data_IF_300659147625
#
_entry.id   IF_300659147625
#
_cell.length_a   1.000
_cell.length_b   1.000
_cell.length_c   1.000
_cell.angle_alpha   90.00
_cell.angle_beta   90.00
_cell.angle_gamma   90.00
#
_symmetry.space_group_name_H-M   'P 1'
#
loop_
_entity.id
_entity.type
_entity.pdbx_description
1 polymer ?
#
# COMPACT_ATOMS: atom_id res chain seq x y z
N UNK A 1 -16.29 -22.16 1.51
CA UNK A 1 -15.02 -21.95 1.73
C UNK A 1 -14.61 -20.64 2.28
N UNK A 2 -13.93 -20.73 3.70
CA UNK A 2 -13.79 -19.32 4.70
C UNK A 2 -11.88 -19.14 4.07
N UNK A 3 -12.59 -17.61 4.15
CA UNK A 3 -11.36 -17.06 4.13
C UNK A 3 -11.33 -15.70 4.87
N UNK A 4 -9.96 -15.02 5.30
CA UNK A 4 -10.30 -13.32 6.19
C UNK A 4 -10.97 -12.51 5.54
N UNK A 5 -11.14 -12.65 3.92
CA UNK A 5 -11.82 -11.87 2.92
C UNK A 5 -13.33 -11.93 3.33
N UNK A 6 -13.86 -13.72 3.73
CA UNK A 6 -15.08 -13.49 3.50
C UNK A 6 -15.55 -15.51 3.06
N UNK A 7 -16.67 -15.48 3.04
CA UNK A 7 -17.23 -17.06 2.90
C UNK A 7 -17.78 -17.35 1.57
N UNK A 8 -17.84 -18.34 0.54
CA UNK A 8 -18.57 -18.92 -0.35
C UNK A 8 -18.91 -20.20 -0.15
N UNK A 9 -20.32 -20.37 -0.32
CA UNK A 9 -21.21 -21.49 -0.82
C UNK A 9 -21.53 -21.99 -2.15
N UNK A 10 -20.91 -22.75 -2.45
CA UNK A 10 -21.24 -22.99 -4.07
C UNK A 10 -22.35 -24.30 -4.13
N UNK A 11 -23.09 -24.02 -4.80
CA UNK A 11 -24.19 -24.93 -5.34
C UNK A 11 -24.26 -25.63 -7.01
N UNK A 12 -24.16 -26.44 -7.55
CA UNK A 12 -24.19 -26.72 -8.56
C UNK A 12 -25.67 -27.22 -8.78
N UNK A 13 -26.00 -27.03 -10.08
CA UNK A 13 -27.43 -27.68 -11.32
C UNK A 13 -26.90 -27.83 -12.64
N UNK A 14 -27.83 -28.77 -13.71
CA UNK A 14 -27.07 -29.14 -14.77
C UNK A 14 -26.56 -28.38 -15.70
N UNK A 15 -27.55 -27.03 -15.32
CA UNK A 15 -27.06 -25.97 -16.28
C UNK A 15 -26.44 -24.24 -15.67
N UNK A 16 -26.76 -24.59 -13.91
CA UNK A 16 -26.80 -23.20 -13.37
C UNK A 16 -25.52 -23.37 -11.79
N UNK A 17 -24.75 -22.56 -11.84
CA UNK A 17 -24.19 -22.24 -10.78
C UNK A 17 -24.72 -21.28 -9.74
N UNK A 18 -24.97 -21.35 -8.51
CA UNK A 18 -25.25 -20.44 -7.68
C UNK A 18 -24.46 -20.68 -6.77
N UNK A 19 -23.79 -19.04 -6.60
CA UNK A 19 -22.48 -18.95 -5.74
C UNK A 19 -23.31 -17.59 -4.59
N UNK A 20 -22.98 -18.28 -3.08
CA UNK A 20 -23.70 -17.06 -2.21
C UNK A 20 -22.35 -16.67 -1.52
N UNK A 21 -21.87 -15.56 -1.54
CA UNK A 21 -20.66 -14.60 -0.98
C UNK A 21 -21.41 -14.06 0.40
N UNK A 22 -20.91 -14.06 1.56
CA UNK A 22 -20.52 -13.71 2.80
C UNK A 22 -19.42 -12.63 2.97
N UNK A 23 -19.36 -11.44 3.13
CA UNK A 23 -18.37 -10.84 3.46
C UNK A 23 -18.73 -9.99 4.77
N UNK A 24 -17.79 -9.18 5.30
CA UNK A 24 -17.85 -8.48 6.92
C UNK A 24 -17.93 -7.19 6.26
N UNK A 25 -17.99 -6.34 4.84
CA UNK A 25 -17.89 -5.17 4.88
C UNK A 25 -18.21 -4.78 3.08
N UNK A 26 -18.97 -4.33 2.66
CA UNK A 26 -19.56 -3.97 1.50
C UNK A 26 -18.17 -3.75 0.56
N UNK A 27 -17.28 -2.94 0.75
CA UNK A 27 -15.88 -3.13 0.27
C UNK A 27 -15.22 -4.44 -0.14
N UNK A 28 -15.13 -5.17 1.15
CA UNK A 28 -14.90 -6.86 0.55
C UNK A 28 -16.03 -7.72 -0.28
N UNK A 29 -17.15 -7.21 -0.33
CA UNK A 29 -18.42 -8.07 -1.12
C UNK A 29 -17.85 -7.67 -1.92
N UNK A 30 -17.77 -6.31 -2.65
CA UNK A 30 -17.26 -5.79 -4.06
C UNK A 30 -16.40 -6.40 -4.17
N UNK A 31 -14.95 -6.54 -3.49
CA UNK A 31 -13.72 -7.30 -4.35
C UNK A 31 -13.87 -8.68 -4.48
N UNK A 32 -14.63 -9.68 -3.71
CA UNK A 32 -14.68 -10.90 -3.55
C UNK A 32 -15.84 -11.00 -5.52
N UNK A 33 -16.59 -9.97 -5.40
CA UNK A 33 -17.52 -10.23 -6.25
C UNK A 33 -16.84 -9.96 -8.04
N UNK A 34 -16.32 -9.00 -7.72
CA UNK A 34 -15.22 -8.65 -8.84
C UNK A 34 -14.26 -9.93 -9.45
N UNK A 35 -13.42 -10.50 -7.87
CA UNK A 35 -12.61 -11.36 -8.31
C UNK A 35 -13.15 -12.51 -8.93
N UNK A 36 -14.60 -12.99 -8.90
CA UNK A 36 -15.57 -14.06 -8.82
C UNK A 36 -16.07 -14.46 -10.10
N UNK A 37 -16.29 -12.92 -11.23
CA UNK A 37 -16.87 -12.46 -12.10
C UNK A 37 -15.85 -12.79 -13.34
N UNK A 38 -14.54 -11.89 -12.65
CA UNK A 38 -13.15 -12.26 -13.62
C UNK A 38 -13.40 -13.44 -13.58
N UNK A 39 -12.59 -14.71 -12.45
CA UNK A 39 -12.55 -15.41 -12.98
C UNK A 39 -13.68 -16.65 -13.50
N UNK A 40 -14.93 -16.39 -13.41
CA UNK A 40 -15.59 -17.11 -14.47
C UNK A 40 -15.49 -17.09 -15.44
N UNK A 41 -15.41 -15.92 -15.56
CA UNK A 41 -15.68 -15.42 -17.38
C UNK A 41 -14.33 -15.81 -17.80
N UNK A 42 -12.68 -15.71 -17.29
CA UNK A 42 -11.36 -16.60 -17.36
C UNK A 42 -11.87 -17.39 -17.75
N UNK A 43 -12.75 -18.68 -17.49
CA UNK A 43 -12.21 -19.81 -17.29
C UNK A 43 -13.40 -20.99 -18.15
N UNK A 44 -14.37 -19.81 -17.96
CA UNK A 44 -15.49 -20.12 -19.22
C UNK A 44 -15.06 -20.39 -20.69
N UNK A 45 -14.57 -19.59 -21.30
CA UNK A 45 -14.27 -19.84 -22.47
C UNK A 45 -15.46 -19.08 -23.64
N UNK A 46 -16.65 -19.25 -22.89
CA UNK A 46 -18.47 -18.36 -23.24
C UNK A 46 -18.21 -17.64 -22.76
N UNK A 47 -19.65 -17.25 -23.25
CA UNK A 47 -20.29 -16.00 -22.60
C UNK A 47 -21.40 -16.35 -21.63
N UNK A 48 -20.92 -15.65 -20.25
CA UNK A 48 -21.61 -16.35 -19.46
C UNK A 48 -22.58 -15.17 -18.98
N UNK A 49 -24.22 -15.46 -18.76
CA UNK A 49 -25.28 -14.83 -18.05
C UNK A 49 -24.81 -14.98 -16.38
N UNK A 50 -24.23 -13.74 -16.13
CA UNK A 50 -24.15 -13.50 -14.53
C UNK A 50 -24.58 -12.28 -13.88
N UNK A 51 -25.55 -12.63 -13.15
CA UNK A 51 -26.64 -12.06 -12.27
C UNK A 51 -26.28 -11.87 -10.95
N UNK A 52 -26.66 -10.77 -10.29
CA UNK A 52 -26.27 -11.53 -8.75
C UNK A 52 -27.89 -10.73 -8.38
N UNK A 53 -28.06 -11.68 -7.34
CA UNK A 53 -29.82 -11.64 -6.52
C UNK A 53 -30.26 -10.68 -6.19
N UNK A 54 -28.99 -9.15 -5.81
CA UNK A 54 -29.36 -7.74 -4.91
C UNK A 54 -29.21 -6.90 -5.83
N UNK A 55 -29.39 -7.31 -7.42
CA UNK A 55 -29.31 -6.11 -8.70
C UNK A 55 -28.23 -5.85 -8.88
N UNK A 56 -27.95 -5.27 -10.24
CA UNK A 56 -26.55 -5.13 -10.70
C UNK A 56 -25.43 -4.08 -9.69
N UNK A 57 -24.38 -4.41 -9.91
CA UNK A 57 -23.23 -3.92 -9.10
C UNK A 57 -23.32 -2.43 -9.64
N UNK A 58 -22.79 -1.60 -8.95
CA UNK A 58 -23.17 -0.06 -8.97
C UNK A 58 -21.44 0.04 -9.79
N UNK A 59 -21.51 1.09 -10.57
CA UNK A 59 -20.72 1.37 -11.44
C UNK A 59 -19.47 2.34 -10.70
N UNK A 60 -19.95 2.74 -10.05
CA UNK A 60 -18.28 3.14 -9.01
C UNK A 60 -17.86 2.61 -8.04
N UNK A 61 -16.32 2.25 -8.22
CA UNK A 61 -15.53 1.62 -7.61
C UNK A 61 -15.51 2.05 -5.95
N UNK A 62 -16.00 1.04 -4.91
CA UNK A 62 -16.25 1.68 -3.45
C UNK A 62 -15.29 2.15 -2.92
N UNK A 63 -13.47 2.02 -3.13
CA UNK A 63 -12.59 2.05 -2.81
C UNK A 63 -11.73 2.95 -3.63
N UNK A 64 -12.39 4.04 -4.55
CA UNK A 64 -11.87 4.82 -5.42
C UNK A 64 -12.27 6.09 -5.37
N UNK A 65 -11.35 7.01 -4.97
CA UNK A 65 -11.64 8.33 -4.91
C UNK A 65 -10.57 9.27 -6.26
N UNK A 66 -11.09 10.08 -6.55
CA UNK A 66 -10.16 11.13 -7.46
C UNK A 66 -9.61 12.07 -6.64
N UNK A 67 -8.22 12.13 -7.19
CA UNK A 67 -7.96 13.51 -6.13
C UNK A 67 -6.57 14.54 -6.91
N UNK A 68 -6.77 15.79 -6.48
CA UNK A 68 -6.31 16.88 -7.06
C UNK A 68 -5.20 17.08 -6.58
N UNK A 69 -4.06 17.57 -6.86
CA UNK A 69 -2.92 17.94 -6.39
C UNK A 69 -3.00 19.21 -5.94
N UNK A 70 -2.84 19.76 -4.85
CA UNK A 70 -2.26 20.93 -4.37
C UNK A 70 -1.13 21.92 -4.44
N UNK A 71 -0.10 20.69 -4.68
CA UNK A 71 1.31 21.21 -3.73
C UNK A 71 2.31 20.00 -4.10
N UNK A 72 3.65 19.97 -4.54
CA UNK A 72 4.64 18.93 -4.99
C UNK A 72 6.12 20.05 -4.40
N UNK A 73 6.74 19.55 -3.52
CA UNK A 73 8.10 19.93 -3.64
C UNK A 73 9.22 18.71 -2.93
N UNK A 74 10.35 18.97 -2.95
CA UNK A 74 11.41 18.22 -2.50
C UNK A 74 11.62 18.47 -0.97
N UNK A 75 11.25 17.58 -0.07
CA UNK A 75 11.23 16.92 1.37
C UNK A 75 12.95 17.25 1.42
N UNK A 76 13.87 15.90 0.91
CA UNK A 76 14.95 15.91 0.81
C UNK A 76 15.37 15.71 -0.19
N UNK A 77 17.11 15.81 -0.77
CA UNK A 77 17.44 15.64 -2.48
C UNK A 77 16.69 14.41 -3.10
N UNK A 78 16.58 13.32 -2.57
CA UNK A 78 15.32 11.92 -3.10
C UNK A 78 14.55 11.62 -2.59
N UNK A 79 13.93 12.77 -1.80
CA UNK A 79 12.28 12.48 -1.51
C UNK A 79 11.41 13.59 -2.00
N UNK A 80 10.36 13.14 -3.00
CA UNK A 80 9.58 14.81 -3.23
C UNK A 80 8.14 14.43 -2.41
N UNK A 81 7.47 15.44 -1.76
CA UNK A 81 5.98 15.35 -1.27
C UNK A 81 5.09 15.73 -2.34
N UNK A 82 4.05 14.82 -2.50
CA UNK A 82 2.85 15.61 -3.36
C UNK A 82 1.93 15.34 -2.48
N UNK A 83 1.47 16.72 -2.13
CA UNK A 83 -0.30 16.84 -1.09
C UNK A 83 -0.95 16.99 -1.78
N UNK A 84 -2.13 16.18 -1.82
CA UNK A 84 -3.06 15.91 -3.00
C UNK A 84 -4.51 16.14 -1.92
N UNK A 85 -5.58 16.59 -2.37
CA UNK A 85 -6.81 16.57 -1.89
C UNK A 85 -7.95 15.93 -2.21
N UNK A 86 -9.28 15.29 -1.66
CA UNK A 86 -10.32 14.69 -2.03
C UNK A 86 -11.47 15.22 -1.27
N UNK A 87 -12.43 15.20 -1.36
CA UNK A 87 -13.57 15.56 -0.76
C UNK A 87 -14.00 14.40 0.14
N UNK A 88 -13.28 13.13 0.52
CA UNK A 88 -13.34 12.15 0.81
C UNK A 88 -12.06 11.78 1.72
N UNK A 89 -11.60 12.34 2.27
CA UNK A 89 -9.95 11.71 2.64
C UNK A 89 -10.23 10.82 4.16
N UNK A 90 -11.02 11.03 4.64
CA UNK A 90 -11.31 10.59 6.01
C UNK A 90 -11.50 8.70 5.34
N UNK A 91 -12.25 8.87 4.19
CA UNK A 91 -11.64 7.23 3.91
C UNK A 91 -10.65 6.18 4.14
N UNK A 92 -9.36 7.44 3.93
CA UNK A 92 -8.47 6.94 4.16
C UNK A 92 -7.46 6.57 5.56
N UNK A 93 -8.60 6.96 6.42
CA UNK A 93 -7.47 6.97 8.05
C UNK A 93 -7.27 5.24 8.28
N UNK A 94 -8.41 4.60 8.01
CA UNK A 94 -8.89 3.08 8.28
C UNK A 94 -8.54 2.13 7.08
N UNK A 95 -7.98 0.81 7.47
CA UNK A 95 -8.28 -0.10 6.45
C UNK A 95 -6.44 -0.69 5.93
N UNK A 96 -5.79 0.37 5.94
CA UNK A 96 -4.46 0.07 5.41
C UNK A 96 -3.47 1.32 5.78
N UNK A 97 -2.20 1.44 5.41
CA UNK A 97 -1.15 2.32 5.03
C UNK A 97 -1.10 2.57 3.42
N UNK A 98 -1.67 1.91 2.54
CA UNK A 98 -1.35 1.37 1.00
C UNK A 98 -2.27 1.68 0.33
N UNK A 99 -2.33 3.09 -0.74
CA UNK A 99 -2.75 3.11 -1.99
C UNK A 99 -2.59 2.73 -3.45
N UNK A 100 -3.50 2.15 -4.06
CA UNK A 100 -2.90 2.34 -5.60
C UNK A 100 -2.98 3.67 -6.02
N UNK A 101 -2.05 4.20 -6.92
CA UNK A 101 -2.46 5.54 -7.45
C UNK A 101 -2.42 5.35 -8.89
N UNK A 102 -3.43 5.78 -9.23
CA UNK A 102 -3.79 5.77 -10.56
C UNK A 102 -3.24 6.96 -11.45
N UNK A 103 -2.59 7.04 -12.68
CA UNK A 103 -1.99 8.22 -12.81
C UNK A 103 -2.25 7.93 -14.19
N UNK A 104 -2.88 8.87 -14.76
CA UNK A 104 -3.86 9.08 -16.21
C UNK A 104 -2.67 9.18 -17.42
N UNK A 105 -3.01 9.26 -18.48
CA UNK A 105 -1.67 9.79 -19.46
C UNK A 105 -2.22 11.56 -19.68
N UNK A 106 -0.85 12.18 -19.84
CA UNK A 106 -0.37 13.38 -20.26
C UNK A 106 -0.98 13.74 -21.41
N UNK A 107 -1.94 15.04 -21.10
CA UNK A 107 -2.65 15.67 -21.99
C UNK A 107 -3.91 15.39 -22.61
N UNK A 108 -4.70 14.91 -21.33
CA UNK A 108 -5.78 13.46 -21.99
C UNK A 108 -6.67 14.21 -20.97
N UNK A 109 -8.23 14.08 -20.99
CA UNK A 109 -9.08 13.61 -19.60
C UNK A 109 -8.87 12.59 -19.19
N UNK A 110 -8.73 12.07 -18.05
CA UNK A 110 -8.85 11.23 -16.84
C UNK A 110 -10.04 10.73 -17.21
N UNK A 111 -9.57 9.07 -17.91
CA UNK A 111 -11.07 7.97 -18.03
C UNK A 111 -10.64 6.85 -16.64
N UNK A 112 -12.01 6.86 -15.74
CA UNK A 112 -11.67 5.73 -14.70
C UNK A 112 -12.40 4.67 -14.83
N UNK A 113 -11.78 3.73 -13.96
CA UNK A 113 -12.00 2.34 -14.01
C UNK A 113 -13.68 2.59 -13.30
N UNK A 114 -14.46 1.53 -13.86
CA UNK A 114 -15.94 1.49 -13.45
C UNK A 114 -15.98 -0.05 -13.52
N UNK A 115 -17.31 -0.58 -12.51
CA UNK A 115 -17.78 -1.79 -12.75
C UNK A 115 -18.57 -2.24 -13.90
N UNK A 116 -18.81 -3.16 -14.38
CA UNK A 116 -19.87 -3.10 -15.40
C UNK A 116 -21.55 -3.94 -14.35
N UNK A 117 -22.35 -4.27 -14.82
CA UNK A 117 -23.41 -4.56 -14.11
C UNK A 117 -23.36 -6.52 -13.67
N UNK A 118 -22.33 -7.05 -14.59
CA UNK A 118 -22.40 -8.51 -14.15
C UNK A 118 -20.63 -8.09 -12.91
N UNK A 119 -20.33 -7.05 -12.26
CA UNK A 119 -19.29 -7.02 -11.19
C UNK A 119 -18.30 -6.99 -11.68
N UNK A 120 -17.74 -7.29 -13.38
CA UNK A 120 -15.93 -7.04 -13.82
C UNK A 120 -15.84 -5.62 -13.44
N UNK A 121 -14.66 -5.36 -13.80
CA UNK A 121 -13.94 -4.18 -13.30
C UNK A 121 -14.09 -3.63 -15.12
N UNK A 122 -14.05 -2.45 -15.58
CA UNK A 122 -13.48 -2.02 -17.01
C UNK A 122 -12.32 -1.35 -16.73
N UNK A 123 -11.05 -1.61 -16.99
CA UNK A 123 -9.92 -0.55 -17.21
C UNK A 123 -10.08 -0.32 -18.02
N UNK A 124 -9.29 1.19 -18.12
CA UNK A 124 -9.44 1.86 -19.45
C UNK A 124 -8.11 1.47 -20.39
N UNK A 125 -8.05 1.42 -21.93
CA UNK A 125 -7.44 0.86 -22.18
C UNK A 125 -6.83 1.73 -23.41
N UNK A 126 -5.32 0.81 -23.93
CA UNK A 126 -4.97 1.66 -25.32
C UNK A 126 -4.45 3.00 -24.89
N UNK A 127 -4.65 3.76 -25.50
CA UNK A 127 -4.39 5.89 -25.59
C UNK A 127 -4.68 6.48 -24.22
N UNK A 128 -6.23 5.55 -23.49
CA UNK A 128 -6.63 5.79 -21.97
C UNK A 128 -6.02 5.00 -20.91
N UNK A 129 -5.32 4.38 -21.08
CA UNK A 129 -4.52 2.84 -20.34
C UNK A 129 -3.69 3.85 -18.83
N UNK A 130 -4.01 3.46 -18.02
CA UNK A 130 -3.85 4.09 -16.72
C UNK A 130 -2.88 3.78 -16.21
N UNK A 131 -1.63 4.10 -15.48
CA UNK A 131 -0.30 3.46 -14.75
C UNK A 131 -0.48 3.41 -13.40
N UNK A 132 -0.53 2.53 -12.99
CA UNK A 132 -0.59 1.90 -11.73
C UNK A 132 0.29 1.99 -10.67
N UNK A 133 0.21 1.83 -9.77
CA UNK A 133 1.43 2.27 -8.66
C UNK A 133 1.28 2.36 -6.70
N UNK A 134 1.87 1.14 -6.54
CA UNK A 134 1.13 1.36 -5.02
C UNK A 134 2.48 2.51 -4.46
N UNK A 135 1.57 3.53 -3.56
CA UNK A 135 1.85 4.27 -2.49
C UNK A 135 1.55 4.19 -1.46
N UNK A 136 1.95 4.82 -0.21
CA UNK A 136 1.94 5.12 0.86
C UNK A 136 1.53 6.54 1.38
N UNK A 137 -0.18 6.82 1.65
CA UNK A 137 -0.54 7.86 2.54
C UNK A 137 0.50 8.01 3.57
N UNK A 138 1.42 9.20 3.76
CA UNK A 138 2.03 9.11 4.45
C UNK A 138 1.25 10.04 5.66
N UNK A 139 0.66 11.02 5.50
CA UNK A 139 -0.07 11.17 6.53
C UNK A 139 -1.61 12.09 5.85
N UNK A 140 -2.31 12.70 6.58
CA UNK A 140 -3.62 12.91 5.92
C UNK A 140 -4.06 14.51 7.34
N UNK A 141 -4.62 15.75 7.14
CA UNK A 141 -4.81 16.40 7.31
C UNK A 141 -6.51 16.53 7.09
N UNK A 142 -7.27 16.06 7.74
CA UNK A 142 -9.15 16.22 7.92
C UNK A 142 -9.64 17.23 7.52
N UNK A 143 -8.59 18.03 8.59
CA UNK A 143 -9.37 19.56 8.42
C UNK A 143 -9.32 20.72 7.46
N UNK A 144 -7.89 20.11 6.04
CA UNK A 144 -8.08 20.79 5.28
C UNK A 144 -8.21 19.79 4.08
N UNK A 145 -8.84 18.16 4.25
CA UNK A 145 -8.91 17.53 3.23
C UNK A 145 -7.75 17.10 2.50
N UNK A 146 -6.69 17.27 2.93
CA UNK A 146 -5.48 16.52 2.41
C UNK A 146 -4.90 15.74 2.82
N UNK A 147 -3.77 15.34 1.83
CA UNK A 147 -3.09 14.43 2.03
C UNK A 147 -1.59 14.40 2.00
N UNK A 148 -0.68 13.31 2.33
CA UNK A 148 0.70 13.77 1.73
C UNK A 148 0.86 12.19 1.07
N UNK A 149 1.27 12.27 0.32
CA UNK A 149 2.27 10.75 -0.70
C UNK A 149 3.96 11.11 -1.01
N UNK A 150 4.55 10.40 -0.30
CA UNK A 150 6.42 10.83 -0.59
C UNK A 150 6.31 9.76 -1.89
N UNK A 151 7.56 10.25 -2.17
CA UNK A 151 7.93 9.57 -3.72
C UNK A 151 9.22 9.76 -3.74
N UNK A 152 10.09 8.15 -3.72
CA UNK A 152 11.23 8.34 -4.24
C UNK A 152 11.83 8.49 -5.35
N UNK A 153 12.91 9.93 -5.28
CA UNK A 153 13.44 10.27 -6.94
C UNK A 153 14.52 9.40 -6.87
N UNK A 154 14.49 8.38 -8.05
CA UNK A 154 15.86 7.73 -8.56
C UNK A 154 15.97 7.87 -10.42
N UNK A 155 17.46 7.92 -10.55
CA UNK A 155 17.96 9.00 -11.36
C UNK A 155 17.72 7.21 -12.64
N UNK A 156 16.85 7.54 -13.46
CA UNK A 156 16.16 7.01 -14.78
C UNK A 156 14.84 7.17 -15.24
N UNK A 157 14.95 7.11 -16.90
CA UNK A 157 13.63 7.22 -17.41
C UNK A 157 12.48 6.48 -17.45
N UNK A 158 12.45 5.43 -16.34
CA UNK A 158 11.56 3.96 -16.68
C UNK A 158 10.89 4.31 -14.86
N UNK A 159 10.97 5.03 -14.18
CA UNK A 159 10.33 5.24 -12.91
C UNK A 159 8.47 6.05 -13.03
N UNK A 160 8.17 5.41 -13.42
CA UNK A 160 6.37 6.32 -14.06
C UNK A 160 5.46 7.05 -12.29
N UNK A 161 6.02 6.76 -11.21
CA UNK A 161 5.46 7.44 -10.03
C UNK A 161 6.43 8.29 -9.92
N UNK A 162 7.73 8.14 -9.77
CA UNK A 162 8.74 9.60 -9.81
C UNK A 162 8.74 10.34 -10.34
N UNK A 163 8.71 10.10 -12.03
CA UNK A 163 8.26 10.90 -13.53
C UNK A 163 7.05 11.96 -12.96
N UNK A 164 5.66 11.31 -12.65
CA UNK A 164 4.52 11.78 -12.42
C UNK A 164 4.89 12.84 -10.81
N UNK A 165 5.66 12.57 -9.82
CA UNK A 165 5.71 13.54 -8.85
C UNK A 165 6.25 14.29 -9.40
N UNK A 166 7.79 14.20 -10.10
CA UNK A 166 8.11 15.58 -10.75
C UNK A 166 7.83 16.44 -11.59
N UNK A 167 6.80 16.01 -12.05
CA UNK A 167 6.47 16.75 -12.89
C UNK A 167 4.85 17.30 -12.21
N UNK A 168 4.27 16.89 -11.30
CA UNK A 168 3.09 16.78 -10.46
C UNK A 168 2.70 18.87 -10.03
N UNK A 169 2.04 19.26 -11.03
CA UNK A 169 1.36 20.44 -10.78
C UNK A 169 -0.14 20.72 -10.05
N UNK A 170 0.40 22.12 -9.18
CA UNK A 170 -1.14 22.16 -8.99
C UNK A 170 -2.63 22.26 -9.60
N UNK A 171 -3.49 21.24 -9.55
CA UNK A 171 -5.03 20.78 -10.22
C UNK A 171 -4.42 19.73 -10.97
N UNK A 172 -3.39 18.94 -11.43
CA UNK A 172 -3.24 17.61 -11.86
C UNK A 172 -4.50 16.56 -11.18
N UNK A 173 -5.04 15.78 -12.07
CA UNK A 173 -5.78 14.90 -11.30
C UNK A 173 -4.96 13.93 -11.56
N UNK A 174 -5.37 12.79 -10.47
CA UNK A 174 -4.86 11.07 -10.50
C UNK A 174 -6.19 10.74 -9.72
N UNK A 175 -6.00 9.39 -9.23
CA UNK A 175 -6.76 8.30 -9.15
C UNK A 175 -6.13 7.86 -7.54
N UNK A 176 -7.19 7.37 -6.65
CA UNK A 176 -6.91 6.26 -5.56
C UNK A 176 -7.56 5.06 -5.32
N UNK A 177 -6.96 4.16 -5.09
CA UNK A 177 -7.96 2.95 -4.61
C UNK A 177 -7.21 2.61 -3.80
N UNK A 178 -7.93 2.48 -2.45
CA UNK A 178 -7.93 1.76 -1.76
C UNK A 178 -8.59 2.42 -0.14
N UNK A 179 -7.90 2.46 0.92
CA UNK A 179 -6.83 1.75 1.69
C UNK A 179 -6.80 0.27 1.45
N UNK A 180 -5.39 -0.09 1.77
CA UNK A 180 -5.15 -1.87 1.50
C UNK A 180 -3.86 -1.81 2.20
N UNK A 181 -3.42 -3.21 2.14
CA UNK A 181 -1.87 -3.33 2.16
C UNK A 181 -1.59 -3.68 3.80
N UNK A 182 -2.59 -3.51 4.68
CA UNK A 182 -2.01 -4.05 6.14
C UNK A 182 -2.30 -2.55 6.92
N UNK A 183 -2.40 -2.75 8.06
CA UNK A 183 -2.23 -1.47 8.85
C UNK A 183 -1.56 -1.07 10.07
N UNK A 184 -1.43 -0.23 10.91
CA UNK A 184 -0.69 0.18 12.07
C UNK A 184 -0.87 -0.75 13.02
N UNK A 185 0.54 -1.50 13.25
CA UNK A 185 0.47 -3.04 14.13
C UNK A 185 0.14 -2.84 15.50
N UNK A 186 -1.06 -3.16 16.06
CA UNK A 186 -1.63 -3.00 17.55
C UNK A 186 -0.48 -4.00 18.62
N UNK A 187 0.78 -3.69 18.76
CA UNK A 187 1.61 -3.40 20.07
C UNK A 187 2.39 -2.59 20.03
N UNK A 188 2.82 -2.72 21.89
CA UNK A 188 3.47 -1.67 22.40
C UNK A 188 4.72 -1.75 22.08
N UNK A 189 5.54 -2.64 21.60
CA UNK A 189 6.94 -2.73 21.41
C UNK A 189 7.14 -2.64 19.99
N UNK A 190 8.06 -2.23 18.82
CA UNK A 190 7.69 -2.07 17.59
C UNK A 190 9.42 -2.27 17.42
N UNK A 191 9.81 -2.64 16.58
CA UNK A 191 10.83 -2.86 15.80
C UNK A 191 10.44 -2.42 14.32
N UNK A 192 10.68 -1.46 13.62
CA UNK A 192 10.38 -0.87 12.09
C UNK A 192 11.45 -0.39 11.57
N UNK A 193 11.72 -1.39 10.33
CA UNK A 193 13.19 -1.62 9.49
C UNK A 193 12.57 -1.11 7.98
N UNK A 194 13.47 -0.44 7.60
CA UNK A 194 13.33 -0.51 6.14
C UNK A 194 14.19 0.38 5.04
N UNK A 195 14.11 0.94 4.28
CA UNK A 195 14.94 1.75 3.30
C UNK A 195 13.96 3.39 2.98
N UNK A 196 14.08 4.10 1.71
CA UNK A 196 13.56 5.30 1.70
C UNK A 196 11.65 4.82 1.32
N UNK A 197 11.88 3.98 0.41
CA UNK A 197 10.50 3.49 0.05
C UNK A 197 9.78 3.52 1.52
N UNK A 198 10.10 2.67 2.32
CA UNK A 198 9.30 2.34 3.57
C UNK A 198 9.59 3.42 4.14
N UNK A 199 10.16 4.37 4.63
CA UNK A 199 10.01 5.85 5.23
C UNK A 199 8.50 6.29 5.16
N UNK A 200 7.65 6.73 4.22
CA UNK A 200 6.37 7.15 4.63
C UNK A 200 5.55 6.14 5.39
N UNK A 201 5.83 5.20 5.33
CA UNK A 201 4.84 4.23 6.32
C UNK A 201 5.59 3.70 7.31
N UNK A 202 6.84 4.27 7.92
CA UNK A 202 7.15 3.97 9.47
C UNK A 202 6.61 5.10 9.81
N UNK A 203 6.89 6.10 8.94
CA UNK A 203 6.53 7.56 9.79
C UNK A 203 5.11 7.43 10.33
N UNK A 204 3.96 6.75 9.10
CA UNK A 204 2.32 6.75 9.27
C UNK A 204 2.37 6.39 10.64
N UNK A 205 2.80 5.06 10.67
CA UNK A 205 2.99 3.97 12.06
C UNK A 205 3.58 5.27 13.03
N UNK A 206 4.37 5.64 12.97
CA UNK A 206 4.58 6.25 14.22
C UNK A 206 4.41 7.42 14.80
N UNK A 207 3.19 8.36 13.66
CA UNK A 207 2.41 9.25 14.14
C UNK A 207 1.29 8.70 14.83
N UNK A 208 1.33 7.40 14.52
CA UNK A 208 -0.48 6.82 14.83
C UNK A 208 -0.48 6.11 16.27
N UNK A 209 0.57 5.34 16.60
CA UNK A 209 0.84 4.80 17.59
C UNK A 209 0.12 5.56 18.95
N UNK A 210 0.08 4.90 19.74
CA UNK A 210 -0.35 5.28 21.22
C UNK A 210 0.90 5.88 22.49
N UNK A 211 1.06 6.88 23.03
CA UNK A 211 2.26 7.63 23.79
C UNK A 211 2.78 6.58 24.27
N UNK A 212 1.66 5.62 24.71
CA UNK A 212 2.63 4.44 25.45
C UNK A 212 3.61 3.16 25.01
N UNK A 213 3.67 3.39 23.46
CA UNK A 213 4.46 2.67 22.05
C UNK A 213 6.23 2.82 22.56
N UNK A 214 6.97 1.94 22.38
CA UNK A 214 7.87 2.02 22.50
C UNK A 214 8.78 1.77 20.60
N UNK A 215 9.38 2.64 20.19
CA UNK A 215 9.76 2.08 18.45
C UNK A 215 11.26 2.35 18.44
N UNK A 216 11.76 0.97 18.17
CA UNK A 216 12.83 1.46 17.39
C UNK A 216 12.83 0.88 15.89
N UNK A 217 13.74 1.87 15.32
CA UNK A 217 13.47 2.43 14.11
C UNK A 217 14.68 2.65 13.40
N UNK A 218 15.09 1.83 11.97
CA UNK A 218 16.30 1.78 11.60
C UNK A 218 16.09 1.99 10.05
N UNK A 219 16.06 2.61 9.40
CA UNK A 219 15.80 3.82 8.09
C UNK A 219 17.56 3.78 7.70
N UNK A 220 17.29 2.66 6.02
CA UNK A 220 18.57 2.70 5.51
C UNK A 220 18.34 4.02 4.36
N UNK A 221 19.45 4.69 4.56
CA UNK A 221 18.66 6.29 3.63
C UNK A 221 20.23 6.15 2.32
N UNK A 222 20.49 7.53 1.61
CA UNK A 222 21.51 7.49 0.73
C UNK A 222 22.63 8.04 1.72
N UNK A 223 22.03 9.51 2.56
CA UNK A 223 23.07 9.78 3.07
C UNK A 223 22.33 10.70 4.66
N UNK A 224 23.44 11.26 5.11
CA UNK A 224 22.29 12.15 6.21
C UNK A 224 21.27 13.27 5.82
N UNK A 225 21.65 13.95 4.25
CA UNK A 225 20.77 14.84 3.66
C UNK A 225 19.30 13.74 3.40
N UNK A 226 19.01 12.89 3.97
CA UNK A 226 17.52 12.24 3.96
C UNK A 226 17.46 12.09 4.90
N UNK A 227 17.81 12.12 5.82
CA UNK A 227 17.02 12.21 7.27
C UNK A 227 15.71 12.70 7.65
N UNK A 228 14.67 12.43 8.22
CA UNK A 228 13.79 13.68 8.38
C UNK A 228 13.14 13.31 10.09
N UNK A 229 12.63 14.39 10.22
CA UNK A 229 11.66 14.25 11.23
C UNK A 229 10.90 13.00 11.30
N UNK A 230 10.74 12.55 12.37
CA UNK A 230 9.42 11.48 12.36
C UNK A 230 8.11 11.77 13.64
N UNK A 231 7.46 12.46 13.78
CA UNK A 231 6.29 12.72 14.89
C UNK A 231 5.34 11.81 15.10
N UNK A 232 5.62 11.92 16.82
CA UNK A 232 5.23 10.89 17.33
C UNK A 232 4.88 11.18 18.62
N UNK A 233 3.58 10.62 19.31
CA UNK A 233 3.57 10.57 20.53
C UNK A 233 4.44 9.68 21.61
N UNK A 234 4.27 9.01 21.02
CA UNK A 234 5.35 7.63 21.46
C UNK A 234 6.91 7.69 21.91
N UNK A 235 7.83 7.44 22.42
CA UNK A 235 8.96 6.91 22.69
C UNK A 235 9.81 6.49 21.35
N UNK A 236 10.78 6.99 20.73
CA UNK A 236 11.19 6.88 19.19
C UNK A 236 12.69 6.65 19.38
N UNK A 237 13.50 5.76 19.20
CA UNK A 237 14.95 5.39 19.31
C UNK A 237 14.76 5.36 17.16
N UNK A 238 15.26 6.41 17.24
CA UNK A 238 15.93 6.25 15.57
C UNK A 238 17.41 5.67 15.46
N UNK A 239 17.47 5.24 14.57
CA UNK A 239 19.08 4.69 13.68
C UNK A 239 18.96 5.12 12.30
N UNK A 240 19.64 6.37 11.67
CA UNK A 240 19.85 6.60 10.45
C UNK A 240 21.14 5.88 10.11
N UNK A 241 20.67 4.68 8.85
CA UNK A 241 22.06 4.01 8.34
C UNK A 241 22.11 4.41 6.79
N UNK A 242 23.38 5.12 6.85
CA UNK A 242 24.00 5.84 5.48
C UNK A 242 24.54 4.58 4.52
N UNK A 243 24.10 4.72 3.18
CA UNK A 243 24.77 4.03 2.20
C UNK A 243 26.03 4.76 1.86
N UNK A 244 25.96 5.72 2.23
CA UNK A 244 27.15 6.50 1.49
C UNK A 244 27.23 6.32 -0.18
N UNK A 245 28.02 5.38 -0.76
CA UNK A 245 27.87 5.96 -2.61
C UNK A 245 27.59 4.17 -2.68
N UNK A 246 27.03 3.48 -1.34
CA UNK A 246 26.78 2.19 -1.82
C UNK A 246 25.45 1.98 -2.39
N UNK A 247 24.86 1.49 -3.65
CA UNK A 247 23.69 1.19 -4.43
C UNK A 247 22.55 0.89 -3.40
N UNK A 248 20.87 1.98 -3.57
CA UNK A 248 20.04 1.09 -2.96
C UNK A 248 19.81 -0.01 -2.81
N UNK A 249 19.61 -0.95 -1.84
CA UNK A 249 19.02 -2.59 -1.68
C UNK A 249 20.71 -3.33 -1.88
N UNK A 250 21.46 -2.74 -2.22
CA UNK A 250 22.73 -3.51 -1.96
C UNK A 250 23.21 -3.87 -0.68
N UNK A 251 23.18 -3.01 0.18
CA UNK A 251 23.81 -3.07 1.43
C UNK A 251 23.99 -4.62 2.56
N UNK A 252 22.47 -5.13 2.55
CA UNK A 252 22.24 -6.25 3.20
C UNK A 252 22.27 -5.47 5.12
N UNK A 253 21.65 -4.19 5.21
CA UNK A 253 22.35 -3.87 6.72
C UNK A 253 21.11 -3.99 6.99
N UNK A 254 19.98 -4.04 6.50
CA UNK A 254 18.65 -4.24 7.41
C UNK A 254 18.79 -5.85 7.48
N UNK A 255 18.71 -6.56 6.77
CA UNK A 255 19.02 -8.28 7.27
C UNK A 255 20.35 -8.45 8.53
N UNK A 256 21.39 -7.55 8.34
CA UNK A 256 22.20 -8.03 9.32
C UNK A 256 22.23 -7.44 10.96
N UNK A 257 20.98 -6.20 11.00
CA UNK A 257 20.82 -5.20 12.37
C UNK A 257 19.88 -6.53 12.82
N UNK A 258 18.40 -7.00 12.23
CA UNK A 258 17.55 -7.37 12.25
C UNK A 258 17.79 -9.56 12.94
N UNK A 259 18.63 -9.81 12.55
CA UNK A 259 19.55 -10.81 12.91
C UNK A 259 20.23 -11.02 14.64
N UNK A 260 20.80 -9.69 14.53
CA UNK A 260 21.33 -9.23 15.85
C UNK A 260 20.19 -8.95 17.11
N UNK A 261 19.00 -8.47 16.51
CA UNK A 261 18.77 -7.57 17.08
C UNK A 261 17.22 -8.19 17.66
N UNK A 262 16.48 -9.17 16.78
CA UNK A 262 15.69 -10.07 16.73
C UNK A 262 15.84 -11.30 17.72
N UNK A 263 16.90 -11.84 17.73
CA UNK A 263 16.73 -12.91 19.07
C UNK A 263 16.76 -12.57 20.46
N UNK A 264 17.46 -11.40 21.08
CA UNK A 264 17.37 -10.58 22.28
C UNK A 264 16.37 -9.36 22.67
N UNK A 265 15.30 -9.76 21.68
CA UNK A 265 13.86 -8.76 21.82
C UNK A 265 12.98 -9.23 22.47
N UNK A 266 12.26 -8.07 23.17
CA UNK A 266 11.16 -8.85 24.34
C UNK A 266 10.14 -9.82 23.04
N UNK A 267 9.51 -10.90 23.60
CA UNK A 267 8.76 -11.93 22.50
C UNK A 267 7.25 -10.92 22.25
N UNK A 268 7.07 -9.94 23.28
CA UNK A 268 5.82 -9.30 22.64
C UNK A 268 6.21 -8.19 21.56
N UNK A 269 7.38 -8.07 21.30
CA UNK A 269 7.78 -7.20 19.81
C UNK A 269 7.08 -7.43 18.68
N UNK A 270 6.69 -6.51 18.22
CA UNK A 270 6.24 -6.99 16.99
C UNK A 270 6.92 -6.71 15.80
N UNK A 271 7.47 -6.91 14.48
CA UNK A 271 8.66 -6.72 14.02
C UNK A 271 8.17 -6.26 12.08
N UNK A 272 7.88 -4.80 12.08
CA UNK A 272 7.58 -4.51 10.38
C UNK A 272 8.68 -3.98 9.72
N UNK A 273 9.04 -4.85 8.57
CA UNK A 273 9.75 -4.56 7.80
C UNK A 273 9.49 -4.18 6.21
N UNK A 274 10.05 -3.22 5.20
CA UNK A 274 9.92 -3.00 4.14
C UNK A 274 11.08 -2.61 3.44
N UNK A 275 11.34 -3.25 2.14
CA UNK A 275 12.48 -2.75 1.63
C UNK A 275 12.47 -3.56 0.27
N UNK A 276 13.84 -3.13 -0.37
CA UNK A 276 14.34 -4.11 -1.59
C UNK A 276 14.00 -5.91 -1.61
N UNK A 277 13.27 -6.09 -2.78
CA UNK A 277 12.78 -7.56 -2.60
C UNK A 277 14.04 -9.06 -1.96
N UNK A 278 15.30 -8.54 -2.48
CA UNK A 278 16.00 -9.90 -2.36
C UNK A 278 15.86 -9.83 -0.84
N UNK A 279 16.50 -8.32 -0.30
CA UNK A 279 16.80 -8.43 0.74
C UNK A 279 15.49 -8.33 2.07
N UNK A 280 14.44 -8.16 1.55
CA UNK A 280 12.86 -8.55 2.44
C UNK A 280 12.30 -10.05 2.27
N UNK A 281 12.84 -11.09 1.11
CA UNK A 281 13.03 -12.38 1.43
C UNK A 281 13.67 -12.60 1.98
N UNK A 282 15.02 -12.50 2.33
CA UNK A 282 15.83 -13.36 3.32
C UNK A 282 15.96 -13.14 4.43
N UNK A 283 15.20 -11.85 5.02
CA UNK A 283 14.30 -11.33 6.24
C UNK A 283 13.74 -11.98 6.46
N UNK A 284 12.25 -12.39 5.35
CA UNK A 284 11.21 -13.20 6.15
C UNK A 284 11.45 -14.70 5.94
N UNK A 285 12.90 -15.47 4.78
CA UNK A 285 12.96 -16.44 5.64
C UNK A 285 13.62 -16.16 6.87
N UNK A 286 14.46 -16.10 7.49
CA UNK A 286 14.65 -15.27 8.79
C UNK A 286 13.76 -15.19 9.73
N UNK A 287 12.90 -14.32 9.96
CA UNK A 287 11.67 -14.18 10.32
C UNK A 287 10.76 -15.51 10.71
N UNK A 288 10.78 -16.11 9.66
CA UNK A 288 9.84 -17.50 9.47
C UNK A 288 10.54 -18.83 10.60
N UNK A 289 11.84 -18.50 10.65
CA UNK A 289 12.67 -19.65 11.83
C UNK A 289 12.85 -18.82 12.93
N UNK A 290 13.33 -18.07 13.39
CA UNK A 290 13.31 -17.17 14.64
C UNK A 290 11.94 -16.63 14.99
N UNK A 291 11.15 -16.70 14.82
CA UNK A 291 9.82 -16.00 15.27
C UNK A 291 8.24 -17.68 14.93
N UNK A 292 9.08 -18.55 14.80
CA UNK A 292 8.23 -19.82 14.37
C UNK A 292 7.35 -20.26 14.90
N UNK A 293 7.17 -20.07 16.41
CA UNK A 293 6.67 -20.13 17.51
C UNK A 293 5.16 -19.11 17.12
N UNK A 294 5.36 -17.59 16.88
CA UNK A 294 4.03 -17.06 16.73
C UNK A 294 4.37 -15.89 15.59
N UNK A 295 3.82 -16.42 14.15
CA UNK A 295 4.36 -15.47 13.01
C UNK A 295 3.41 -14.49 12.86
N UNK A 296 2.04 -14.42 13.70
CA UNK A 296 1.43 -13.16 13.94
C UNK A 296 2.30 -11.83 14.13
N UNK A 297 3.54 -11.94 14.84
CA UNK A 297 4.29 -11.43 15.24
C UNK A 297 5.21 -10.53 14.20
N UNK A 298 5.17 -10.74 13.09
CA UNK A 298 5.79 -9.96 12.17
C UNK A 298 5.49 -9.52 10.53
N UNK A 299 5.13 -8.59 10.38
CA UNK A 299 5.51 -8.29 8.80
C UNK A 299 6.37 -7.71 7.89
N UNK A 300 6.96 -8.33 6.90
CA UNK A 300 7.86 -8.19 6.28
C UNK A 300 7.50 -7.77 4.55
N UNK A 301 7.61 -6.80 3.98
CA UNK A 301 7.05 -6.55 2.35
C UNK A 301 8.19 -6.55 1.47
N UNK A 302 7.78 -6.41 0.27
CA UNK A 302 9.04 -6.20 -0.55
C UNK A 302 8.20 -4.59 -1.44
N UNK A 303 9.14 -3.92 -1.44
CA UNK A 303 8.19 -2.78 -2.27
C UNK A 303 8.61 -1.98 -3.44
N UNK A 304 9.96 -2.36 -3.94
CA UNK A 304 10.57 -2.51 -4.91
C UNK A 304 11.34 -3.80 -5.41
N UNK A 305 11.86 -3.33 -6.91
CA UNK A 305 13.05 -4.60 -7.23
C UNK A 305 14.15 -3.53 -7.83
N UNK A 306 15.71 -4.33 -7.88
CA UNK A 306 16.31 -3.44 -8.89
C UNK A 306 16.36 -4.32 -9.92
#
# INVERSE_FOLDING_TARGET
METVIGSADIAVSENRLDIKLRCPTASKLFTVRSMVAERLFASSGETLDLTWADGPQAAVIPDFREITVIRASNITPHMRRVTVATDDAKHFLDGGLHVRLLIPPKDRAAVWPHTEPDGRIHWPRGEDALTIRAYTIRSIDLAKGEMDIDFVLHDGDNVPGASWALNARPGDRAGLIGPGGGGVPAARKLILAGDETALPAIARIAATVPAEAELRIFLEVADWHEEQSLPSAASLNVTWLHRNQAAAGSTGVLERILRDLVPTSNPETFVWVACEQAEARAIRNFMKTEMAADRSRFSVAAYWQR
#
